data_IF_396721543604
#
_entry.id   IF_396721543604
#
_cell.length_a   1.000
_cell.length_b   1.000
_cell.length_c   1.000
_cell.angle_alpha   90.00
_cell.angle_beta   90.00
_cell.angle_gamma   90.00
#
_symmetry.space_group_name_H-M   'P 1'
#
loop_
_entity.id
_entity.type
_entity.pdbx_description
1 polymer ?
#
# COMPACT_ATOMS: atom_id res chain seq x y z
N UNK A 1 13.28 11.62 -36.17
CA UNK A 1 12.82 12.23 -34.88
C UNK A 1 12.16 11.31 -34.51
N UNK A 2 11.81 11.08 -32.56
CA UNK A 2 11.05 10.83 -32.33
C UNK A 2 9.49 11.37 -31.39
N UNK A 3 8.73 11.18 -31.72
CA UNK A 3 7.38 11.34 -31.50
C UNK A 3 6.73 10.63 -30.66
N UNK A 4 7.24 9.60 -29.93
CA UNK A 4 6.71 8.84 -28.42
C UNK A 4 7.08 9.70 -27.37
N UNK A 5 5.53 9.86 -26.90
CA UNK A 5 5.25 10.59 -25.18
C UNK A 5 6.02 9.64 -24.39
N UNK A 6 7.22 10.83 -23.46
CA UNK A 6 7.66 10.22 -21.87
C UNK A 6 6.86 10.57 -20.88
N UNK A 7 6.40 9.48 -20.26
CA UNK A 7 5.38 9.85 -19.02
C UNK A 7 6.18 10.26 -17.87
N UNK A 8 5.68 11.29 -17.37
CA UNK A 8 6.46 11.81 -15.67
C UNK A 8 5.38 11.35 -15.06
N UNK A 9 5.54 10.37 -13.69
CA UNK A 9 5.06 10.24 -12.88
C UNK A 9 5.45 10.74 -10.79
N UNK A 10 4.64 11.26 -10.20
CA UNK A 10 5.48 11.64 -9.28
C UNK A 10 4.83 9.98 -8.18
N UNK A 11 5.65 9.69 -6.95
CA UNK A 11 5.66 9.18 -6.38
C UNK A 11 4.33 8.89 -5.06
N UNK A 12 3.22 8.52 -5.59
CA UNK A 12 1.78 9.03 -4.63
C UNK A 12 1.74 10.75 -4.53
N UNK A 13 1.70 11.24 -5.74
CA UNK A 13 0.79 12.76 -5.54
C UNK A 13 0.13 13.11 -4.39
N UNK A 14 -0.82 12.56 -3.73
CA UNK A 14 -1.43 13.25 -2.74
C UNK A 14 -0.78 12.96 -1.29
N UNK A 15 0.36 12.04 -1.33
CA UNK A 15 1.29 11.94 0.05
C UNK A 15 2.08 13.15 -0.06
N UNK A 16 2.21 13.62 -1.26
CA UNK A 16 3.50 14.92 -1.54
C UNK A 16 2.62 16.05 -1.27
N UNK A 17 1.32 16.02 -1.69
CA UNK A 17 0.69 17.31 -1.43
C UNK A 17 0.62 17.82 0.30
N UNK A 18 0.36 16.20 1.21
CA UNK A 18 0.13 16.02 2.58
C UNK A 18 1.73 17.01 3.40
N UNK A 19 2.81 16.07 2.37
CA UNK A 19 4.14 16.46 3.09
C UNK A 19 4.17 18.38 3.34
N UNK A 20 4.05 18.84 1.92
CA UNK A 20 4.26 20.03 1.85
C UNK A 20 3.53 20.99 2.38
N UNK A 21 1.82 20.60 2.66
CA UNK A 21 1.42 21.17 3.43
C UNK A 21 1.23 21.20 4.80
N UNK A 22 1.99 20.26 5.42
CA UNK A 22 1.90 19.82 6.64
C UNK A 22 3.28 20.14 7.32
N UNK A 23 4.69 20.90 5.94
CA UNK A 23 5.68 20.24 6.83
C UNK A 23 6.69 19.29 6.76
N UNK A 24 5.97 18.21 6.89
CA UNK A 24 6.13 16.85 6.85
C UNK A 24 7.64 16.48 6.43
N UNK A 25 9.03 16.68 7.03
CA UNK A 25 10.14 16.14 6.11
C UNK A 25 10.60 14.85 6.16
N UNK A 26 9.32 13.98 7.45
CA UNK A 26 9.59 12.53 7.10
C UNK A 26 8.67 11.89 5.95
N UNK A 27 7.74 12.31 5.59
CA UNK A 27 6.59 12.37 4.58
C UNK A 27 7.60 12.61 3.43
N UNK A 28 8.05 13.99 3.36
CA UNK A 28 8.34 14.17 2.30
C UNK A 28 9.66 13.24 2.07
N UNK A 29 10.32 13.03 2.58
CA UNK A 29 11.61 12.22 1.99
C UNK A 29 10.88 10.56 1.56
N UNK A 30 10.03 10.16 2.30
CA UNK A 30 9.32 8.77 1.86
C UNK A 30 8.51 9.02 0.46
N UNK A 31 8.00 9.91 0.17
CA UNK A 31 7.61 10.40 -1.25
C UNK A 31 8.20 11.12 -2.65
N UNK A 32 9.16 10.39 -2.47
CA UNK A 32 10.13 11.82 -2.89
C UNK A 32 10.01 13.13 -3.29
N UNK A 33 9.48 14.13 -2.07
CA UNK A 33 9.93 15.46 -2.58
C UNK A 33 11.26 16.20 -2.08
N UNK A 34 11.52 15.26 -0.92
CA UNK A 34 12.71 16.12 -0.26
C UNK A 34 14.14 15.34 -1.35
N UNK A 35 14.99 15.86 -1.62
CA UNK A 35 16.29 15.43 -2.90
C UNK A 35 16.43 13.97 -2.00
N UNK A 36 17.30 12.87 -2.66
CA UNK A 36 18.16 11.61 -2.40
C UNK A 36 18.59 11.07 -3.50
N UNK A 37 19.69 10.75 -3.16
CA UNK A 37 20.51 10.05 -4.29
C UNK A 37 19.57 8.67 -4.84
N UNK A 38 18.90 8.07 -4.01
CA UNK A 38 18.01 6.77 -4.43
C UNK A 38 16.08 7.18 -4.39
N UNK A 39 15.72 6.54 -5.24
CA UNK A 39 13.77 6.64 -4.89
C UNK A 39 13.51 6.04 -4.04
N UNK A 40 12.77 6.45 -2.84
CA UNK A 40 11.93 5.86 -1.93
C UNK A 40 11.08 5.29 -2.13
N UNK A 41 10.42 4.59 -1.60
CA UNK A 41 9.14 3.56 -1.95
C UNK A 41 8.08 3.58 -1.03
N UNK A 42 7.51 4.87 -0.64
CA UNK A 42 6.31 4.42 0.50
C UNK A 42 5.71 3.42 0.79
N UNK A 43 5.16 2.59 -0.44
CA UNK A 43 4.51 1.53 -0.70
C UNK A 43 4.95 0.43 0.16
N UNK A 44 6.74 -0.18 0.01
CA UNK A 44 6.91 -0.87 0.47
C UNK A 44 7.08 -0.97 1.84
N UNK A 45 7.66 0.62 2.75
CA UNK A 45 7.55 1.16 3.62
C UNK A 45 6.43 0.65 4.59
N UNK A 46 5.09 1.54 4.22
CA UNK A 46 3.49 0.88 4.47
C UNK A 46 3.58 -0.55 4.41
N UNK A 47 4.05 -0.92 3.49
CA UNK A 47 4.03 -3.12 3.56
C UNK A 47 4.59 -3.48 4.67
N UNK A 48 5.90 -3.44 4.79
CA UNK A 48 6.51 -3.44 6.15
C UNK A 48 6.25 -3.46 7.31
N UNK A 49 5.30 -2.08 7.60
CA UNK A 49 4.93 -1.45 8.84
C UNK A 49 3.52 -2.62 8.72
N UNK A 50 2.63 -2.66 7.64
CA UNK A 50 1.40 -3.80 7.92
C UNK A 50 1.89 -5.32 7.88
N UNK A 51 2.94 -5.46 7.65
CA UNK A 51 3.62 -6.97 7.96
C UNK A 51 3.77 -6.98 9.47
N UNK A 52 4.30 -5.97 9.86
CA UNK A 52 4.89 -6.09 11.88
C UNK A 52 3.71 -6.20 12.53
N UNK A 53 2.54 -5.39 12.38
CA UNK A 53 1.24 -5.48 12.58
C UNK A 53 0.27 -6.63 12.81
N UNK A 54 0.85 -7.35 11.69
CA UNK A 54 -0.39 -8.44 10.97
C UNK A 54 0.65 -9.95 12.14
N UNK A 55 1.76 -9.75 11.89
CA UNK A 55 2.67 -10.89 13.00
C UNK A 55 2.41 -10.70 14.39
N UNK A 56 2.33 -9.06 14.95
CA UNK A 56 1.58 -9.54 16.62
C UNK A 56 0.36 -10.11 16.88
N UNK A 57 -0.38 -9.49 15.35
CA UNK A 57 -1.90 -9.75 16.05
C UNK A 57 -1.79 -11.48 15.41
N UNK A 58 -0.95 -11.90 14.90
CA UNK A 58 -0.97 -13.94 14.49
C UNK A 58 -0.47 -14.31 15.63
N UNK A 59 0.37 -13.53 16.27
CA UNK A 59 1.03 -13.94 17.70
C UNK A 59 -0.19 -13.86 18.53
N UNK A 60 -1.23 -12.71 18.55
CA UNK A 60 -2.15 -12.78 19.49
C UNK A 60 -3.58 -13.59 18.99
N UNK A 61 -3.10 -14.45 18.16
CA UNK A 61 -4.18 -15.54 18.11
C UNK A 61 -5.29 -14.85 16.56
N UNK A 62 -5.20 -14.15 16.38
CA UNK A 62 -6.03 -13.34 15.32
C UNK A 62 -5.92 -14.19 13.81
N UNK A 63 -7.16 -14.70 13.68
CA UNK A 63 -6.82 -15.77 12.29
C UNK A 63 -6.91 -15.27 11.38
N UNK A 64 -7.00 -14.24 10.77
CA UNK A 64 -7.09 -13.50 9.79
C UNK A 64 -5.91 -12.92 9.27
N UNK A 65 -4.90 -13.23 10.15
CA UNK A 65 -3.56 -12.60 10.30
C UNK A 65 -3.07 -13.59 10.32
N UNK A 66 -2.87 -14.73 10.30
CA UNK A 66 -2.37 -15.78 10.44
C UNK A 66 -2.41 -16.31 8.82
N UNK A 67 -3.75 -15.97 8.30
CA UNK A 67 -4.05 -16.53 6.92
C UNK A 67 -3.47 -15.60 5.97
N UNK A 68 -2.79 -14.13 6.14
CA UNK A 68 -2.35 -13.13 5.54
C UNK A 68 -0.93 -13.38 5.41
N UNK A 69 -0.04 -14.44 5.54
CA UNK A 69 1.37 -14.70 6.01
C UNK A 69 1.38 -14.29 4.72
N UNK A 70 2.54 -13.70 4.42
CA UNK A 70 3.23 -13.80 3.08
C UNK A 70 2.63 -13.12 1.74
N UNK A 71 1.06 -12.17 2.13
CA UNK A 71 0.27 -11.84 1.15
C UNK A 71 0.09 -9.88 1.67
N UNK A 72 1.16 -9.41 2.75
CA UNK A 72 1.20 -8.12 3.04
C UNK A 72 2.36 -7.72 1.91
N UNK A 73 2.15 -7.27 0.56
CA UNK A 73 3.01 -7.15 -0.06
C UNK A 73 2.54 -5.79 -0.60
N UNK A 74 3.90 -5.20 -1.01
CA UNK A 74 4.05 -3.95 -2.07
C UNK A 74 2.52 -3.44 -3.29
N UNK A 75 2.23 -4.75 -4.01
CA UNK A 75 1.27 -4.50 -5.09
C UNK A 75 -0.62 -4.59 -4.35
N UNK A 76 -0.36 -5.43 -2.88
CA UNK A 76 -1.33 -5.86 -2.61
C UNK A 76 -2.18 -4.32 -2.20
N UNK A 77 -1.29 -3.50 -1.05
CA UNK A 77 -1.47 -2.29 -0.27
C UNK A 77 -1.23 -0.85 -1.50
N UNK A 78 -0.61 -1.09 -2.40
CA UNK A 78 -0.51 0.21 -3.43
C UNK A 78 -1.89 0.97 -3.33
N UNK A 79 -2.54 0.19 -4.40
CA UNK A 79 -3.75 0.62 -4.90
C UNK A 79 -4.64 1.60 -3.53
N UNK A 80 -4.61 0.89 -1.95
CA UNK A 80 -5.12 1.45 -0.98
C UNK A 80 -3.84 2.48 -0.59
N UNK A 81 -3.03 2.66 -0.20
CA UNK A 81 -1.98 3.83 -0.07
C UNK A 81 -2.47 4.60 -1.12
N UNK A 82 -2.72 4.87 -2.34
CA UNK A 82 -2.72 5.58 -3.11
C UNK A 82 -4.24 6.27 -3.35
N UNK A 83 -5.01 6.07 -2.43
CA UNK A 83 -6.67 5.80 -2.71
C UNK A 83 -6.93 6.67 -1.57
N UNK A 84 -6.36 6.48 -0.42
CA UNK A 84 -6.79 6.76 0.73
C UNK A 84 -6.65 8.52 0.90
N UNK A 85 -5.37 8.83 0.38
CA UNK A 85 -5.39 10.26 0.19
C UNK A 85 -6.37 11.05 -0.41
N UNK A 86 -6.96 10.57 -1.20
CA UNK A 86 -8.12 11.08 -2.12
C UNK A 86 -9.30 10.47 -1.03
N UNK A 87 -9.64 10.04 -0.17
CA UNK A 87 -11.04 9.69 0.27
C UNK A 87 -11.68 8.57 0.60
N UNK A 88 -11.02 7.71 -0.41
CA UNK A 88 -11.23 6.04 -0.30
C UNK A 88 -11.74 5.80 1.36
N UNK A 89 -13.21 5.18 1.10
CA UNK A 89 -13.79 5.19 2.54
C UNK A 89 -12.85 3.17 3.09
N UNK A 90 -13.33 2.89 4.01
CA UNK A 90 -12.87 1.46 4.99
C UNK A 90 -13.72 0.57 3.93
N UNK A 91 -14.87 0.78 3.16
CA UNK A 91 -15.60 -0.16 2.41
C UNK A 91 -15.02 -0.27 1.16
N UNK A 92 -14.22 0.93 0.39
CA UNK A 92 -13.67 1.23 -1.06
C UNK A 92 -12.11 0.66 -0.68
N UNK A 93 -11.57 0.67 0.74
CA UNK A 93 -10.24 -0.41 0.50
C UNK A 93 -10.27 -1.21 0.99
N UNK A 94 -11.26 -2.19 1.68
CA UNK A 94 -11.84 -3.74 1.87
C UNK A 94 -11.45 -4.11 0.26
N UNK A 95 -12.66 -3.50 -0.77
CA UNK A 95 -12.79 -4.17 -1.65
C UNK A 95 -11.61 -3.64 -3.07
N UNK A 96 -10.32 -3.15 -2.96
CA UNK A 96 -9.28 -2.76 -3.70
C UNK A 96 -8.45 -3.81 -3.45
N UNK A 97 -8.10 -3.85 -2.31
CA UNK A 97 -7.21 -5.21 -0.86
C UNK A 97 -7.66 -6.46 -1.51
N UNK A 98 -9.26 -7.02 -1.73
CA UNK A 98 -9.97 -8.21 -1.92
C UNK A 98 -9.58 -8.79 -3.54
N UNK A 99 -9.57 -7.27 -4.27
CA UNK A 99 -9.19 -7.39 -5.55
C UNK A 99 -7.94 -8.06 -6.05
N UNK A 100 -7.14 -7.04 -5.18
CA UNK A 100 -5.69 -7.91 -5.56
C UNK A 100 -5.08 -8.64 -5.01
N UNK A 101 -5.36 -9.65 -3.69
CA UNK A 101 -5.95 -10.69 -3.68
C UNK A 101 -5.98 -11.74 -4.30
N UNK A 102 -7.29 -11.36 -5.07
CA UNK A 102 -8.09 -12.81 -6.17
C UNK A 102 -6.98 -12.53 -6.79
N UNK A 103 -6.14 -11.77 -7.70
CA UNK A 103 -5.04 -11.33 -8.42
C UNK A 103 -3.79 -12.44 -8.48
N UNK A 104 -3.45 -12.77 -6.91
CA UNK A 104 -2.40 -13.94 -6.44
C UNK A 104 -2.87 -15.12 -6.93
N UNK A 105 -2.04 -15.58 -7.70
CA UNK A 105 -2.31 -16.89 -7.86
C UNK A 105 -1.44 -17.87 -6.82
N UNK A 106 -2.59 -19.05 -6.01
CA UNK A 106 -2.02 -19.39 -5.03
C UNK A 106 -2.69 -18.91 -3.37
N UNK A 107 -3.46 -19.74 -2.84
CA UNK A 107 -3.50 -19.79 -1.83
C UNK A 107 -5.52 -18.81 -1.06
N UNK A 108 -5.64 -17.75 -2.04
CA UNK A 108 -6.42 -16.69 -1.27
C UNK A 108 -7.79 -17.36 -1.25
N UNK A 109 -8.60 -18.50 -1.77
CA UNK A 109 -9.50 -19.17 -2.73
C UNK A 109 -10.33 -19.72 -0.76
N UNK A 110 -9.49 -19.71 0.06
CA UNK A 110 -9.89 -20.08 1.35
C UNK A 110 -10.21 -19.01 2.62
N UNK A 111 -9.72 -17.91 1.86
CA UNK A 111 -10.20 -16.45 2.87
C UNK A 111 -11.51 -15.63 2.97
N UNK A 112 -12.04 -15.91 1.66
CA UNK A 112 -13.46 -15.01 1.14
C UNK A 112 -14.61 -15.98 1.38
N UNK A 113 -14.51 -17.22 2.26
CA UNK A 113 -15.61 -17.85 2.54
C UNK A 113 -15.98 -18.26 3.83
N UNK A 114 -15.12 -17.47 4.76
CA UNK A 114 -15.46 -17.65 6.41
C UNK A 114 -15.55 -16.64 6.58
N UNK A 115 -17.07 -15.84 6.46
CA UNK A 115 -17.64 -14.16 6.73
C UNK A 115 -19.05 -14.33 5.92
N UNK A 116 -19.72 -15.68 5.96
CA UNK A 116 -20.96 -15.57 5.59
C UNK A 116 -22.10 -15.57 6.47
#
# INVERSE_FOLDING_TARGET
MCGFPVHQDGSCNGLQHYAALGGDAVGAAAVNLAPRDKPQDVYSEVAALVESMRVRDAEAGVHAAVVLEGFVRRKVIKQTVMTTVYGVTKFGARLQIAKQLKGIRGGFHQVMYQEG
#
